data_IF_181699888557
#
_entry.id   IF_181699888557
#
_cell.length_a   1.000
_cell.length_b   1.000
_cell.length_c   1.000
_cell.angle_alpha   90.00
_cell.angle_beta   90.00
_cell.angle_gamma   90.00
#
_symmetry.space_group_name_H-M   'P 1'
#
loop_
_entity.id
_entity.type
_entity.pdbx_description
1 polymer ?
#
# COMPACT_ATOMS: atom_id res chain seq x y z
N UNK A 1 -20.55 13.89 -2.17
CA UNK A 1 -19.04 13.13 -1.95
C UNK A 1 -18.35 13.41 -2.57
N UNK A 2 -17.13 12.76 -1.96
CA UNK A 2 -15.66 13.16 -2.88
C UNK A 2 -15.66 11.96 -3.13
N UNK A 3 -14.60 11.57 -4.24
CA UNK A 3 -14.22 10.31 -4.77
C UNK A 3 -12.71 10.48 -6.02
N UNK A 4 -12.21 9.45 -5.95
CA UNK A 4 -11.04 9.43 -6.96
C UNK A 4 -11.60 9.07 -8.04
N UNK A 5 -11.43 10.05 -9.31
CA UNK A 5 -11.51 9.22 -10.31
C UNK A 5 -10.61 8.12 -11.30
N UNK A 6 -11.35 7.02 -11.35
CA UNK A 6 -10.27 5.50 -11.18
C UNK A 6 -10.52 5.85 -12.55
N UNK A 7 -10.93 5.52 -13.67
CA UNK A 7 -11.18 5.65 -15.22
C UNK A 7 -11.73 6.59 -15.90
N UNK A 8 -11.36 7.15 -17.06
CA UNK A 8 -12.29 7.78 -18.14
C UNK A 8 -12.13 6.96 -19.43
N UNK A 9 -13.33 7.01 -20.41
CA UNK A 9 -13.10 6.49 -21.21
C UNK A 9 -12.26 6.87 -22.20
N UNK A 10 -11.67 5.95 -22.85
CA UNK A 10 -9.88 5.60 -22.99
C UNK A 10 -8.74 5.41 -22.61
N UNK A 11 -9.16 5.51 -21.48
CA UNK A 11 -7.87 4.94 -20.21
C UNK A 11 -7.52 3.67 -20.52
N UNK A 12 -8.21 2.73 -20.99
CA UNK A 12 -7.79 1.39 -21.74
C UNK A 12 -6.98 1.08 -22.49
N UNK A 13 -5.65 1.79 -21.94
CA UNK A 13 -4.49 0.68 -22.65
C UNK A 13 -4.46 -0.64 -22.96
N UNK A 14 -4.37 -1.23 -23.40
CA UNK A 14 -4.62 -2.78 -23.97
C UNK A 14 -3.06 -3.04 -23.63
N UNK A 15 -2.07 -3.22 -22.18
CA UNK A 15 -1.35 -4.13 -22.55
C UNK A 15 -1.29 -6.10 -22.46
N UNK A 16 -2.17 -5.74 -23.93
CA UNK A 16 -2.29 -7.26 -24.25
C UNK A 16 -0.98 -7.57 -24.73
N UNK A 17 -0.28 -8.22 -23.88
CA UNK A 17 0.87 -8.72 -24.05
C UNK A 17 0.62 -9.85 -25.07
N UNK A 18 1.03 -9.97 -26.24
CA UNK A 18 1.36 -10.70 -27.68
C UNK A 18 1.66 -11.70 -26.76
N UNK A 19 1.06 -12.96 -26.94
CA UNK A 19 1.84 -13.76 -26.55
C UNK A 19 2.19 -14.48 -28.15
N UNK A 20 3.55 -14.13 -28.38
CA UNK A 20 4.09 -14.78 -29.32
C UNK A 20 4.00 -16.60 -29.45
N UNK A 21 2.95 -17.39 -29.93
CA UNK A 21 3.06 -18.67 -30.18
C UNK A 21 4.47 -19.36 -30.67
N UNK A 22 5.25 -19.19 -30.20
CA UNK A 22 6.52 -20.12 -31.47
C UNK A 22 6.21 -21.69 -31.48
N UNK A 23 5.33 -21.51 -32.23
CA UNK A 23 5.33 -23.11 -32.86
C UNK A 23 6.14 -23.51 -33.45
N UNK A 24 7.48 -24.09 -32.89
CA UNK A 24 8.50 -24.91 -34.11
C UNK A 24 8.28 -26.39 -33.66
N UNK A 25 7.31 -26.77 -34.30
CA UNK A 25 7.59 -28.28 -34.14
C UNK A 25 8.66 -29.08 -35.30
N UNK A 26 9.74 -29.74 -34.45
CA UNK A 26 10.78 -30.37 -34.87
C UNK A 26 10.57 -31.92 -34.36
N UNK A 27 10.26 -32.85 -34.71
CA UNK A 27 10.08 -34.31 -34.78
C UNK A 27 11.17 -34.71 -34.51
N UNK A 28 12.11 -35.58 -33.92
CA UNK A 28 13.15 -36.59 -34.41
C UNK A 28 13.21 -37.68 -33.21
N UNK A 29 12.79 -39.26 -33.41
CA UNK A 29 12.97 -40.50 -32.64
C UNK A 29 14.29 -40.65 -32.41
N UNK A 30 14.75 -41.38 -31.11
CA UNK A 30 15.14 -42.71 -31.43
C UNK A 30 15.21 -43.35 -30.05
N UNK A 31 14.48 -44.57 -30.10
CA UNK A 31 14.88 -45.80 -28.89
C UNK A 31 15.53 -46.15 -27.79
N UNK A 32 14.71 -47.12 -27.11
CA UNK A 32 15.40 -47.54 -26.08
C UNK A 32 14.65 -48.84 -25.06
N UNK A 33 14.45 -49.78 -25.37
CA UNK A 33 14.53 -50.92 -24.42
C UNK A 33 14.48 -51.68 -23.23
N UNK A 34 13.28 -51.96 -22.76
CA UNK A 34 13.79 -53.14 -21.92
C UNK A 34 13.04 -52.74 -20.58
N UNK A 35 11.83 -54.17 -20.52
CA UNK A 35 11.17 -55.01 -19.70
C UNK A 35 10.94 -54.35 -17.91
N UNK A 36 9.75 -54.94 -17.69
CA UNK A 36 8.89 -55.43 -16.87
C UNK A 36 9.63 -55.62 -15.02
N UNK A 37 8.54 -55.22 -14.26
CA UNK A 37 8.53 -55.50 -12.65
C UNK A 37 7.19 -54.88 -12.29
N UNK A 38 6.18 -56.17 -11.88
CA UNK A 38 5.16 -56.66 -11.35
C UNK A 38 4.51 -55.22 -10.49
N UNK A 39 3.18 -55.24 -10.49
CA UNK A 39 2.24 -55.22 -9.01
C UNK A 39 1.65 -53.64 -8.67
N UNK A 40 0.47 -53.77 -8.76
CA UNK A 40 -0.63 -52.85 -7.43
C UNK A 40 -0.46 -51.52 -7.62
N UNK A 41 -1.98 -50.93 -8.07
CA UNK A 41 -3.13 -51.17 -7.26
C UNK A 41 -3.63 -49.85 -7.27
N UNK A 42 -4.75 -49.45 -7.66
CA UNK A 42 -6.08 -48.17 -6.92
C UNK A 42 -5.96 -46.67 -7.92
N UNK A 43 -6.79 -46.94 -8.82
CA UNK A 43 -8.25 -46.01 -8.42
C UNK A 43 -7.83 -44.46 -8.99
N UNK A 44 -8.33 -44.16 -9.91
CA UNK A 44 -9.70 -42.95 -10.16
C UNK A 44 -9.08 -41.34 -10.08
N UNK A 45 -9.54 -40.65 -11.35
CA UNK A 45 -10.26 -39.38 -11.28
C UNK A 45 -9.32 -38.76 -11.90
N UNK A 46 -9.22 -38.41 -13.16
CA UNK A 46 -9.32 -36.78 -13.41
C UNK A 46 -10.01 -35.58 -13.04
N UNK A 47 -9.65 -34.83 -12.94
CA UNK A 47 -10.22 -33.17 -13.37
C UNK A 47 -10.57 -32.24 -12.40
N UNK A 48 -10.41 -31.33 -11.62
CA UNK A 48 -10.38 -30.47 -12.87
C UNK A 48 -9.93 -29.14 -11.00
N UNK A 49 -8.84 -28.38 -11.63
CA UNK A 49 -8.12 -27.46 -11.29
C UNK A 49 -8.46 -26.01 -11.51
N UNK A 50 -10.14 -25.42 -11.36
CA UNK A 50 -10.96 -24.23 -11.35
C UNK A 50 -9.92 -23.46 -10.53
N UNK A 51 -9.00 -22.97 -10.79
CA UNK A 51 -8.64 -21.37 -10.60
C UNK A 51 -9.43 -20.48 -10.99
N UNK A 52 -10.28 -20.39 -10.80
CA UNK A 52 -11.33 -19.05 -11.17
C UNK A 52 -10.59 -17.63 -11.12
N UNK A 53 -9.29 -17.21 -11.59
CA UNK A 53 -9.14 -16.24 -11.27
C UNK A 53 -10.60 -15.11 -11.95
N UNK A 54 -11.08 -14.52 -10.75
CA UNK A 54 -12.27 -13.42 -10.79
C UNK A 54 -11.46 -12.18 -10.92
N UNK A 55 -11.35 -12.09 -12.55
CA UNK A 55 -10.57 -10.83 -13.09
C UNK A 55 -12.09 -9.99 -13.49
N UNK A 56 -13.22 -9.75 -12.50
CA UNK A 56 -14.34 -8.88 -13.18
C UNK A 56 -14.26 -7.35 -14.10
N UNK A 57 -14.51 -8.45 -15.30
CA UNK A 57 -14.14 -7.63 -16.51
C UNK A 57 -15.23 -6.39 -16.25
N UNK A 58 -14.79 -4.97 -16.07
CA UNK A 58 -14.98 -3.75 -15.81
C UNK A 58 -15.93 -3.56 -16.99
N UNK A 59 -17.19 -2.72 -16.95
CA UNK A 59 -18.02 -3.02 -18.00
C UNK A 59 -17.48 -1.60 -18.75
N UNK A 60 -17.03 -1.14 -20.27
CA UNK A 60 -16.40 -0.38 -21.12
C UNK A 60 -17.33 0.70 -20.45
N UNK A 61 -16.50 1.73 -20.43
CA UNK A 61 -17.47 3.17 -20.19
C UNK A 61 -17.84 3.81 -21.25
N UNK A 62 -19.06 4.52 -21.54
CA UNK A 62 -19.69 5.23 -22.58
C UNK A 62 -18.42 6.44 -22.41
N UNK A 63 -18.43 7.14 -23.93
CA UNK A 63 -17.30 8.22 -23.77
C UNK A 63 -17.59 9.75 -22.89
N UNK A 64 -18.72 10.18 -22.27
CA UNK A 64 -19.50 10.22 -21.48
C UNK A 64 -19.50 10.52 -19.82
N UNK A 65 -18.86 9.01 -19.98
CA UNK A 65 -18.74 8.25 -18.22
C UNK A 65 -17.46 8.04 -17.74
N UNK A 66 -17.98 8.11 -16.69
CA UNK A 66 -16.10 8.26 -15.12
C UNK A 66 -16.58 7.03 -14.77
N UNK A 67 -15.66 6.40 -13.68
CA UNK A 67 -15.88 5.20 -13.08
C UNK A 67 -15.20 6.63 -11.69
N UNK A 68 -16.20 6.32 -10.22
CA UNK A 68 -15.29 7.09 -9.53
C UNK A 68 -15.12 5.85 -8.21
N UNK A 69 -14.37 5.42 -7.65
CA UNK A 69 -14.11 5.42 -6.23
C UNK A 69 -14.18 6.26 -5.21
N UNK A 70 -16.01 5.97 -4.44
CA UNK A 70 -16.00 7.13 -3.28
C UNK A 70 -15.02 6.89 -2.23
N UNK A 71 -14.78 7.93 -1.26
CA UNK A 71 -14.30 7.92 0.24
C UNK A 71 -14.75 6.81 1.31
N UNK A 72 -16.38 5.68 0.89
CA UNK A 72 -16.99 5.00 1.45
C UNK A 72 -16.28 3.73 0.64
N UNK A 73 -15.54 3.90 0.16
CA UNK A 73 -15.39 2.35 -0.56
C UNK A 73 -16.02 2.06 -1.86
N UNK A 74 -17.30 2.56 -1.98
CA UNK A 74 -17.89 2.34 -3.58
C UNK A 74 -17.76 2.73 -4.72
N UNK A 75 -18.04 2.44 -5.61
CA UNK A 75 -17.34 2.50 -6.60
C UNK A 75 -18.35 2.53 -7.91
N UNK A 76 -18.72 3.65 -8.62
CA UNK A 76 -20.08 3.95 -9.45
C UNK A 76 -19.84 4.70 -10.72
N UNK A 77 -20.32 4.57 -11.97
CA UNK A 77 -19.98 5.13 -13.23
C UNK A 77 -20.95 6.23 -12.69
N UNK A 78 -20.68 7.61 -13.56
CA UNK A 78 -21.11 8.57 -13.17
C UNK A 78 -20.92 9.68 -14.57
N UNK A 79 -22.22 10.72 -15.41
CA UNK A 79 -21.55 11.17 -16.04
C UNK A 79 -20.61 12.23 -15.51
N UNK A 80 -19.78 13.06 -16.65
CA UNK A 80 -19.35 14.46 -16.16
C UNK A 80 -19.69 15.29 -16.28
N UNK A 81 -20.90 15.03 -16.35
CA UNK A 81 -21.65 16.68 -15.58
C UNK A 81 -22.28 15.96 -14.28
N UNK A 82 -22.47 15.19 -13.74
CA UNK A 82 -22.77 14.88 -12.87
C UNK A 82 -22.00 15.20 -11.22
N UNK A 83 -20.44 15.31 -11.84
CA UNK A 83 -19.53 15.63 -11.06
C UNK A 83 -18.75 16.81 -11.46
N UNK A 84 -18.03 17.46 -10.71
CA UNK A 84 -17.31 18.66 -10.46
C UNK A 84 -15.83 18.34 -9.93
N UNK A 85 -14.69 18.98 -10.96
CA UNK A 85 -12.92 18.37 -10.94
C UNK A 85 -12.96 19.26 -9.38
N UNK A 86 -12.46 19.02 -8.37
CA UNK A 86 -11.96 19.15 -7.15
C UNK A 86 -10.53 19.80 -7.21
N UNK A 87 -9.85 18.48 -7.83
CA UNK A 87 -8.24 18.96 -7.86
C UNK A 87 -7.60 17.71 -8.93
N UNK A 88 -6.68 18.20 -9.57
CA UNK A 88 -5.79 17.19 -10.22
C UNK A 88 -4.59 17.28 -10.23
N UNK A 89 -3.89 16.21 -10.02
CA UNK A 89 -2.60 15.25 -9.45
C UNK A 89 -2.01 16.10 -10.33
N UNK A 90 -0.99 16.64 -10.91
CA UNK A 90 0.29 16.86 -11.67
C UNK A 90 1.59 16.41 -11.27
N UNK A 91 2.35 15.85 -12.31
CA UNK A 91 3.34 15.09 -11.97
C UNK A 91 4.74 16.39 -13.23
N UNK A 92 5.83 16.05 -12.42
CA UNK A 92 6.40 16.68 -13.25
C UNK A 92 6.73 16.25 -14.51
N UNK A 93 6.87 17.04 -15.81
CA UNK A 93 6.95 16.51 -17.26
C UNK A 93 5.36 16.08 -18.13
N UNK A 94 4.60 16.44 -17.34
CA UNK A 94 2.92 16.71 -17.86
C UNK A 94 3.06 17.51 -18.82
N UNK A 95 1.68 17.34 -19.86
CA UNK A 95 1.64 18.28 -20.83
C UNK A 95 0.24 18.76 -19.96
N UNK A 96 0.13 20.17 -20.39
CA UNK A 96 -0.73 20.80 -19.81
C UNK A 96 -1.15 22.35 -20.77
N UNK A 97 -2.67 22.32 -20.61
CA UNK A 97 -3.23 23.54 -21.68
C UNK A 97 -3.98 24.16 -20.65
N UNK A 98 -4.67 25.32 -20.82
CA UNK A 98 -4.78 26.77 -19.58
C UNK A 98 -6.82 25.98 -19.94
N UNK A 99 -7.35 25.40 -18.66
CA UNK A 99 -8.14 25.00 -18.27
C UNK A 99 -9.65 25.67 -19.05
N UNK A 100 -9.42 27.26 -19.47
CA UNK A 100 -10.69 27.96 -20.46
C UNK A 100 -10.10 27.85 -22.15
N UNK A 101 -9.18 27.46 -22.23
CA UNK A 101 -8.57 27.02 -23.83
C UNK A 101 -7.94 25.76 -23.98
N UNK A 102 -8.36 24.28 -23.44
CA UNK A 102 -7.87 23.41 -23.50
C UNK A 102 -6.94 22.49 -24.63
N UNK A 103 -7.49 23.40 -25.90
CA UNK A 103 -7.10 23.27 -27.14
C UNK A 103 -6.14 23.81 -27.72
N UNK A 104 -5.73 24.87 -26.62
CA UNK A 104 -4.81 26.05 -27.44
C UNK A 104 -3.20 25.67 -27.01
N UNK A 105 -2.84 26.76 -26.57
CA UNK A 105 -1.10 26.51 -26.33
C UNK A 105 -0.69 25.56 -25.16
N UNK A 106 0.07 24.42 -25.43
CA UNK A 106 0.47 23.51 -24.46
C UNK A 106 1.75 23.81 -23.78
N UNK A 107 1.74 23.63 -22.47
CA UNK A 107 2.63 23.57 -21.86
C UNK A 107 3.65 22.36 -21.39
N UNK A 108 4.44 22.43 -20.30
CA UNK A 108 4.66 21.10 -19.86
C UNK A 108 5.30 21.44 -18.45
N UNK A 109 4.86 20.61 -17.23
CA UNK A 109 4.61 21.33 -15.71
C UNK A 109 6.37 20.86 -15.14
N UNK A 110 6.85 22.16 -15.05
CA UNK A 110 8.30 22.10 -14.52
C UNK A 110 8.36 22.31 -13.10
N UNK A 111 7.66 22.70 -12.37
CA UNK A 111 7.48 23.17 -11.03
C UNK A 111 6.35 22.22 -10.27
N UNK A 112 5.88 21.80 -9.22
CA UNK A 112 4.82 21.57 -8.74
C UNK A 112 4.78 22.05 -6.85
N UNK A 113 3.89 23.12 -6.63
CA UNK A 113 3.57 23.14 -5.54
C UNK A 113 2.30 22.69 -4.66
N UNK A 114 2.72 21.87 -3.45
CA UNK A 114 1.73 21.37 -3.24
C UNK A 114 1.14 21.78 -1.26
N UNK A 115 -0.01 22.09 -1.11
CA UNK A 115 0.00 22.24 0.50
C UNK A 115 -1.55 20.97 0.61
N UNK A 116 -1.27 20.54 2.23
CA UNK A 116 -2.13 19.41 2.52
C UNK A 116 -2.56 19.70 4.21
N UNK A 117 -3.80 19.42 3.90
CA UNK A 117 -4.83 19.49 5.25
C UNK A 117 -4.24 18.64 6.41
N UNK A 118 -4.00 18.87 7.94
CA UNK A 118 -3.34 17.58 8.72
C UNK A 118 -4.48 17.82 9.46
N UNK A 119 -5.11 16.58 9.53
CA UNK A 119 -5.87 16.22 10.63
C UNK A 119 -5.13 15.76 12.08
N UNK A 120 -5.13 16.43 13.17
CA UNK A 120 -4.46 16.23 14.37
C UNK A 120 -5.30 14.95 15.27
N UNK A 121 -5.01 14.66 15.88
CA UNK A 121 -5.49 13.31 16.87
C UNK A 121 -6.39 13.66 18.05
N UNK A 122 -6.91 15.02 18.05
CA UNK A 122 -7.84 15.55 18.82
C UNK A 122 -8.78 16.08 17.77
N UNK A 123 -8.70 15.48 16.21
CA UNK A 123 -10.11 15.81 15.17
C UNK A 123 -9.38 17.44 15.30
N UNK A 124 -8.83 18.46 15.53
CA UNK A 124 -8.51 19.62 14.81
C UNK A 124 -7.77 19.52 13.33
N UNK A 125 -8.34 19.98 12.78
CA UNK A 125 -7.66 20.22 10.88
C UNK A 125 -6.72 21.73 10.74
N UNK A 126 -5.28 21.36 10.70
CA UNK A 126 -4.26 22.19 10.18
C UNK A 126 -4.43 22.49 8.93
N UNK A 127 -4.96 23.68 8.24
CA UNK A 127 -4.89 24.19 6.64
C UNK A 127 -3.87 24.36 5.65
N UNK A 128 -3.70 24.18 4.65
CA UNK A 128 -2.78 24.62 3.71
C UNK A 128 -1.01 24.09 4.12
N UNK A 129 -1.00 23.19 4.71
CA UNK A 129 0.29 23.20 5.33
C UNK A 129 0.86 22.94 4.20
N UNK A 130 2.49 23.56 3.57
CA UNK A 130 2.93 22.87 2.73
C UNK A 130 4.33 21.58 2.73
N UNK A 131 4.44 21.11 1.75
CA UNK A 131 4.45 19.53 1.43
C UNK A 131 5.83 20.18 1.96
N UNK A 132 7.05 21.18 1.56
CA UNK A 132 8.18 21.38 1.92
C UNK A 132 8.35 21.14 3.35
N UNK A 133 7.43 21.79 4.53
CA UNK A 133 7.61 21.46 6.07
C UNK A 133 7.37 19.42 6.50
N UNK A 134 6.82 19.30 5.38
CA UNK A 134 6.64 17.90 5.92
C UNK A 134 7.61 16.52 6.05
N UNK A 135 7.23 15.98 7.01
CA UNK A 135 8.74 14.79 6.95
C UNK A 135 8.20 13.42 6.48
N UNK A 136 8.38 12.62 6.56
CA UNK A 136 8.38 11.26 6.52
C UNK A 136 8.52 10.81 8.13
N UNK A 137 7.74 10.12 8.34
CA UNK A 137 7.62 9.28 9.81
C UNK A 137 8.89 8.39 10.35
N UNK A 138 9.44 7.97 8.59
CA UNK A 138 10.39 7.10 8.89
C UNK A 138 11.76 7.30 8.16
N UNK A 139 13.04 7.02 8.06
CA UNK A 139 13.75 7.31 7.19
C UNK A 139 14.22 6.54 5.73
N UNK A 140 13.34 4.98 6.26
CA UNK A 140 13.08 4.09 5.35
C UNK A 140 11.73 3.61 5.24
N UNK A 141 11.35 3.45 3.88
CA UNK A 141 10.09 2.54 3.51
C UNK A 141 10.52 1.88 2.67
N UNK A 142 9.68 0.15 2.92
CA UNK A 142 9.59 -0.87 1.94
C UNK A 142 9.67 0.15 0.19
N UNK A 143 10.53 -0.97 -0.17
CA UNK A 143 10.60 -0.23 -1.70
C UNK A 143 11.86 0.66 -2.04
N UNK A 144 12.01 1.57 -0.82
CA UNK A 144 13.46 2.49 -1.47
C UNK A 144 14.51 1.84 -2.08
N UNK A 145 14.93 2.76 -3.06
CA UNK A 145 16.92 2.33 -3.39
C UNK A 145 17.34 3.25 -2.46
N UNK A 146 18.86 1.97 -1.96
CA UNK A 146 19.56 2.47 -1.30
C UNK A 146 20.51 2.44 -1.92
N UNK A 147 22.23 2.89 -1.36
CA UNK A 147 23.20 2.73 -1.62
C UNK A 147 24.38 2.48 -0.43
N UNK A 148 25.02 1.82 -1.26
CA UNK A 148 26.36 1.68 -0.03
C UNK A 148 27.18 0.93 -1.58
N UNK A 149 28.38 2.45 -1.24
CA UNK A 149 29.52 2.55 -2.25
C UNK A 149 28.87 2.07 -4.19
N UNK A 150 29.47 1.08 -4.49
CA UNK A 150 28.79 0.82 -5.81
C UNK A 150 27.34 0.16 -6.18
N UNK A 151 27.59 -0.83 -4.86
CA UNK A 151 25.82 -1.26 -4.92
C UNK A 151 24.78 -0.85 -4.73
N UNK A 152 24.10 -0.97 -5.48
CA UNK A 152 21.93 -0.67 -5.59
C UNK A 152 21.25 -1.50 -5.23
N UNK A 153 20.84 -1.21 -4.09
CA UNK A 153 19.42 -2.47 -3.13
C UNK A 153 18.20 -1.47 -3.50
N UNK A 154 17.10 -2.74 -2.90
CA UNK A 154 15.83 -1.94 -2.52
C UNK A 154 15.15 -2.74 -1.49
N UNK A 155 14.54 -2.29 -0.25
CA UNK A 155 14.67 -1.97 0.88
C UNK A 155 13.16 -3.08 0.94
N UNK A 156 13.24 -4.19 1.35
CA UNK A 156 12.40 -5.25 1.72
C UNK A 156 11.72 -5.54 2.73
N UNK A 157 12.06 -5.18 3.81
CA UNK A 157 11.59 -4.80 4.74
C UNK A 157 11.75 -3.58 5.65
N UNK A 158 10.82 -3.14 7.01
CA UNK A 158 11.19 -1.95 7.86
C UNK A 158 10.91 -2.71 9.10
N UNK A 159 11.76 -3.12 10.18
CA UNK A 159 11.17 -2.99 11.37
C UNK A 159 11.33 -1.72 12.08
N UNK A 160 10.25 -1.40 12.79
CA UNK A 160 10.24 -0.20 13.99
C UNK A 160 10.89 -0.73 15.18
N UNK A 161 11.30 0.41 16.17
CA UNK A 161 11.39 0.42 17.21
C UNK A 161 10.31 1.44 18.08
N UNK A 162 9.43 1.02 18.27
CA UNK A 162 8.04 1.67 18.86
C UNK A 162 8.19 2.12 20.74
N UNK A 163 8.17 3.60 20.86
CA UNK A 163 8.01 4.45 22.00
C UNK A 163 7.03 4.58 22.34
N UNK A 164 6.02 3.98 23.50
CA UNK A 164 5.12 3.71 24.44
C UNK A 164 4.71 3.74 25.37
N UNK A 165 3.82 5.34 26.01
CA UNK A 165 4.03 6.18 27.10
C UNK A 165 2.52 5.37 27.61
N UNK A 166 2.39 4.70 28.86
CA UNK A 166 1.37 4.15 29.75
C UNK A 166 0.76 5.50 29.72
N UNK A 167 -0.55 5.59 30.25
CA UNK A 167 -1.71 6.59 31.00
C UNK A 167 -1.31 6.88 32.35
N UNK A 168 -0.36 5.91 32.81
CA UNK A 168 0.37 6.14 34.53
C UNK A 168 1.55 6.99 34.01
N UNK A 169 1.82 7.34 33.01
CA UNK A 169 3.26 7.67 32.78
C UNK A 169 4.69 7.42 32.88
N UNK A 170 4.41 5.89 32.61
CA UNK A 170 5.15 4.86 32.46
C UNK A 170 5.93 4.66 31.13
N UNK A 171 7.10 4.70 30.22
CA UNK A 171 7.66 4.78 28.84
C UNK A 171 8.40 3.61 28.63
N UNK A 172 8.36 2.60 28.06
CA UNK A 172 8.69 1.68 27.36
C UNK A 172 9.18 1.41 25.43
N UNK A 173 10.69 1.19 25.51
CA UNK A 173 10.73 0.79 23.74
C UNK A 173 10.52 -0.95 23.27
N UNK A 174 9.60 -0.96 22.19
CA UNK A 174 9.47 -2.11 21.96
C UNK A 174 10.06 -1.95 20.84
N UNK A 175 11.06 -2.95 20.66
CA UNK A 175 12.21 -3.60 19.76
C UNK A 175 12.03 -4.28 18.59
N UNK A 176 11.99 -3.75 17.59
CA UNK A 176 11.46 -4.20 15.81
C UNK A 176 9.95 -5.09 16.10
N UNK A 177 9.17 -4.15 16.82
CA UNK A 177 7.55 -4.29 16.80
C UNK A 177 6.61 -4.40 15.73
N UNK A 178 6.43 -6.02 16.08
CA UNK A 178 5.40 -6.52 15.23
C UNK A 178 4.03 -6.31 15.35
N UNK A 179 3.27 -5.59 14.41
CA UNK A 179 2.35 -5.29 13.97
C UNK A 179 1.01 -6.30 14.39
N UNK A 180 1.27 -7.68 14.21
CA UNK A 180 0.45 -8.81 14.92
C UNK A 180 0.21 -8.51 16.74
N UNK A 181 1.10 -8.17 16.57
CA UNK A 181 1.71 -8.74 18.64
C UNK A 181 1.86 -7.23 19.25
N UNK A 182 1.59 -5.76 18.77
CA UNK A 182 1.76 -4.78 19.12
C UNK A 182 0.80 -3.74 18.26
N UNK A 183 -0.98 -4.24 18.31
CA UNK A 183 -2.07 -3.56 17.17
C UNK A 183 -2.27 -2.09 17.59
N UNK A 184 -2.39 -1.70 16.66
CA UNK A 184 -3.04 -0.53 16.43
C UNK A 184 -4.96 -0.19 16.82
N UNK A 185 -5.05 0.55 17.92
CA UNK A 185 -6.36 0.05 18.41
C UNK A 185 -7.34 1.24 17.47
N UNK A 186 -7.06 0.84 15.91
CA UNK A 186 -8.04 2.01 14.99
C UNK A 186 -9.20 2.31 15.25
N UNK A 187 -9.55 3.52 14.73
CA UNK A 187 -11.05 3.93 14.39
C UNK A 187 -11.29 4.44 12.92
N UNK A 188 -10.13 4.72 12.19
CA UNK A 188 -10.68 5.14 11.22
C UNK A 188 -9.32 4.19 9.31
N UNK A 189 -10.43 3.44 8.66
CA UNK A 189 -10.44 3.37 7.44
C UNK A 189 -9.51 3.96 6.57
N UNK A 190 -7.72 4.50 6.67
CA UNK A 190 -6.95 4.11 5.69
C UNK A 190 -5.88 3.36 6.51
N UNK A 191 -6.32 1.76 7.37
CA UNK A 191 -5.45 0.83 6.91
C UNK A 191 -3.81 1.52 5.92
N UNK A 192 -2.91 1.86 6.24
CA UNK A 192 -1.58 1.78 5.00
C UNK A 192 -0.98 0.83 5.81
N UNK A 193 -0.89 -0.67 5.38
CA UNK A 193 -0.24 -2.03 6.18
C UNK A 193 0.86 -1.40 6.01
N UNK A 194 1.93 -0.79 5.61
CA UNK A 194 2.84 -0.13 5.19
C UNK A 194 3.17 0.90 6.19
N UNK A 195 2.76 1.72 7.41
CA UNK A 195 2.51 2.35 8.08
C UNK A 195 2.38 1.95 10.10
N UNK A 196 1.91 1.00 10.16
CA UNK A 196 1.52 0.63 11.25
C UNK A 196 1.63 1.54 12.53
N UNK A 197 2.84 2.03 12.64
CA UNK A 197 2.89 3.06 13.81
C UNK A 197 2.76 4.59 13.89
N UNK A 198 2.50 5.61 14.34
CA UNK A 198 2.81 7.08 14.38
C UNK A 198 2.27 7.92 15.78
N UNK A 199 3.53 8.34 16.08
CA UNK A 199 2.99 9.49 17.32
C UNK A 199 1.54 9.96 17.55
N UNK A 200 1.37 9.93 18.63
CA UNK A 200 -0.41 9.92 19.38
C UNK A 200 -1.21 8.51 18.96
N UNK A 201 -0.66 7.78 17.88
CA UNK A 201 -1.66 6.37 18.42
C UNK A 201 -1.76 5.93 19.50
N UNK A 202 -2.95 5.40 19.42
CA UNK A 202 -3.12 3.97 20.48
C UNK A 202 -2.72 3.02 20.29
N UNK A 203 -2.17 2.24 20.52
CA UNK A 203 -1.92 0.50 20.42
C UNK A 203 -2.17 -0.04 21.44
N UNK A 204 -2.38 -1.64 21.33
CA UNK A 204 -2.66 -2.70 22.62
C UNK A 204 -1.59 -3.88 22.12
N UNK A 205 -0.88 -4.29 23.17
CA UNK A 205 -0.61 -5.47 22.73
C UNK A 205 -1.10 -6.47 22.79
N UNK A 206 -0.97 -7.74 21.65
CA UNK A 206 -1.82 -9.06 22.17
C UNK A 206 -1.56 -9.54 23.75
N UNK A 207 -0.59 -9.34 23.97
CA UNK A 207 -0.32 -9.64 25.56
C UNK A 207 0.91 -8.71 26.40
N UNK A 208 0.67 -8.93 27.57
CA UNK A 208 1.21 -8.10 28.38
C UNK A 208 2.62 -8.46 28.64
N UNK A 209 3.66 -9.79 28.28
CA UNK A 209 4.64 -10.39 27.52
C UNK A 209 5.23 -9.51 26.86
N UNK A 210 4.95 -9.04 25.78
CA UNK A 210 5.43 -7.60 24.58
C UNK A 210 5.87 -6.74 25.45
N UNK A 211 5.30 -5.75 26.39
CA UNK A 211 5.91 -4.70 27.28
C UNK A 211 7.12 -5.52 28.39
N UNK A 212 6.78 -6.90 28.55
CA UNK A 212 7.80 -7.51 29.68
C UNK A 212 9.19 -7.47 28.98
N UNK A 213 9.20 -7.79 27.97
CA UNK A 213 10.65 -7.74 27.15
C UNK A 213 11.22 -6.83 26.59
N UNK A 214 10.37 -5.89 26.37
CA UNK A 214 10.35 -4.25 26.10
C UNK A 214 11.34 -3.77 26.97
N UNK A 215 12.08 -2.77 26.33
CA UNK A 215 13.13 -1.88 27.22
C UNK A 215 12.52 -0.65 28.08
N UNK A 216 12.35 -1.29 29.49
CA UNK A 216 11.26 0.42 30.24
C UNK A 216 12.27 1.58 30.46
N UNK A 217 12.01 2.27 29.82
CA UNK A 217 12.49 4.18 29.82
C UNK A 217 12.66 4.45 31.60
N UNK A 218 11.45 4.50 31.63
CA UNK A 218 10.63 4.98 32.76
C UNK A 218 9.49 3.65 33.42
N UNK A 219 9.80 3.86 34.77
CA UNK A 219 8.37 2.73 35.84
C UNK A 219 8.85 1.58 35.19
N UNK A 220 7.67 0.71 35.55
CA UNK A 220 7.99 -0.92 35.77
C UNK A 220 6.94 -1.75 34.86
N UNK A 221 7.24 -2.53 34.60
CA UNK A 221 5.90 -3.73 33.33
C UNK A 221 5.03 -4.11 34.69
N UNK A 222 3.93 -3.93 34.73
CA UNK A 222 2.93 -4.65 35.34
C UNK A 222 1.76 -5.51 34.39
N UNK A 223 1.36 -6.09 34.72
CA UNK A 223 0.77 -7.12 34.37
C UNK A 223 -0.86 -6.54 33.07
N UNK A 224 -1.64 -5.44 33.97
CA UNK A 224 -2.29 -4.95 33.70
C UNK A 224 -2.13 -3.72 32.23
N UNK A 225 -0.78 -3.80 32.12
CA UNK A 225 -0.65 -2.80 31.23
C UNK A 225 -0.55 -3.53 30.01
N UNK A 226 -1.32 -3.66 29.36
CA UNK A 226 -2.13 -3.58 27.64
C UNK A 226 -2.31 -2.74 26.39
N UNK A 227 -2.29 -1.05 27.02
CA UNK A 227 -2.35 -0.68 26.10
C UNK A 227 -1.69 0.82 26.57
N UNK A 228 -1.39 1.60 25.72
CA UNK A 228 -0.08 2.99 25.78
C UNK A 228 -0.44 3.92 24.28
N UNK A 229 -0.15 5.01 24.49
CA UNK A 229 0.24 5.78 23.19
C UNK A 229 1.55 5.99 22.62
N UNK A 230 1.66 5.86 21.33
CA UNK A 230 2.71 5.29 20.47
C UNK A 230 3.45 7.61 20.91
N UNK A 231 4.61 7.44 21.40
CA UNK A 231 5.32 9.31 21.24
C UNK A 231 6.23 9.01 20.75
N UNK A 232 7.48 8.00 19.59
CA UNK A 232 8.25 7.97 18.70
C UNK A 232 8.21 6.41 18.38
N UNK A 233 8.79 6.77 17.12
CA UNK A 233 8.78 5.60 16.01
C UNK A 233 10.22 5.63 15.45
N UNK A 234 10.90 4.52 15.43
CA UNK A 234 12.27 4.95 15.01
C UNK A 234 12.95 3.62 13.83
N UNK A 235 13.65 3.81 13.43
CA UNK A 235 14.13 2.34 12.30
C UNK A 235 14.68 1.36 13.35
N UNK A 236 14.36 -0.01 13.55
CA UNK A 236 14.73 -0.77 14.31
C UNK A 236 15.59 -1.56 13.23
N UNK A 237 15.48 -2.07 12.05
CA UNK A 237 16.27 -2.71 11.03
C UNK A 237 15.59 -2.79 10.02
N UNK A 238 17.03 -2.47 8.78
CA UNK A 238 15.98 -2.73 7.53
C UNK A 238 16.74 -3.86 6.58
N UNK A 239 16.20 -4.44 6.07
CA UNK A 239 16.26 -5.62 5.11
C UNK A 239 16.76 -5.10 3.43
#
# INVERSE_FOLDING_TARGET
>A
MIGIVTEVNGDSDSDSDSEVSDDEDDSEDEDGDVEEGDESNNGGRNSDRNDASVHDKTAALQTNELRVLWMDESESTQNFSDVEVIDRGFLLGDFVAAASDPTGQVGVVVDVNMSVDLLAHDGSIVKEVSSKALKRIRDFTVGDYVVLGSWLGRVDDVLDNVTVLFDDGSVCKVSKADPMNLKPISKNILEDGHFPYYPGQRVRAKSSSIFKMARWLSGLWKANRLEGTVTNVTVGSVF
#
